data_IF_919767538651
#
_entry.id   IF_919767538651
#
_cell.length_a   1.000
_cell.length_b   1.000
_cell.length_c   1.000
_cell.angle_alpha   90.00
_cell.angle_beta   90.00
_cell.angle_gamma   90.00
#
_symmetry.space_group_name_H-M   'P 1'
#
loop_
_entity.id
_entity.type
_entity.pdbx_description
1 polymer ?
#
# COMPACT_ATOMS: atom_id res chain seq x y z
N UNK A 1 -30.82 2.74 -15.44
CA UNK A 1 -31.60 3.76 -13.50
C UNK A 1 -30.95 4.44 -13.53
N UNK A 2 -30.63 5.03 -12.74
CA UNK A 2 -30.50 6.52 -11.77
C UNK A 2 -29.21 5.72 -10.85
N UNK A 3 -28.30 5.83 -11.45
CA UNK A 3 -27.20 5.38 -10.57
C UNK A 3 -26.25 5.75 -9.73
N UNK A 4 -26.52 5.84 -7.94
CA UNK A 4 -25.42 6.95 -7.31
C UNK A 4 -23.74 5.76 -7.31
N UNK A 5 -22.96 6.87 -7.63
CA UNK A 5 -21.64 6.79 -7.74
C UNK A 5 -20.83 6.95 -6.78
N UNK A 6 -19.68 6.95 -5.78
CA UNK A 6 -18.74 7.45 -5.48
C UNK A 6 -17.42 6.81 -6.13
N UNK A 7 -17.10 8.54 -6.06
CA UNK A 7 -15.81 8.74 -6.68
C UNK A 7 -14.96 9.73 -6.14
N UNK A 8 -13.67 8.12 -5.78
CA UNK A 8 -12.71 8.59 -4.96
C UNK A 8 -11.63 8.93 -5.81
N UNK A 9 -11.08 10.14 -5.42
CA UNK A 9 -10.33 11.39 -6.13
C UNK A 9 -8.65 11.38 -4.83
N UNK A 10 -7.45 10.60 -5.23
CA UNK A 10 -6.63 10.43 -4.57
C UNK A 10 -5.84 12.07 -4.96
N UNK A 11 -5.94 13.01 -6.15
CA UNK A 11 -5.12 13.50 -7.17
C UNK A 11 -6.22 14.82 -8.08
N UNK A 12 -5.92 16.18 -8.23
CA UNK A 12 -6.67 17.15 -9.02
C UNK A 12 -7.02 16.44 -10.30
N UNK A 13 -8.06 16.34 -10.54
CA UNK A 13 -8.84 16.43 -11.58
C UNK A 13 -8.64 16.46 -12.81
N UNK A 14 -7.67 16.61 -13.86
CA UNK A 14 -8.24 17.35 -15.20
C UNK A 14 -8.41 16.30 -16.04
N UNK A 15 -8.32 17.08 -17.63
CA UNK A 15 -8.98 16.44 -18.83
C UNK A 15 -10.07 15.43 -18.68
N UNK A 16 -10.80 14.99 -20.20
CA UNK A 16 -11.82 14.61 -20.16
C UNK A 16 -12.39 13.28 -19.74
N UNK A 17 -11.05 12.68 -19.41
CA UNK A 17 -11.18 11.43 -18.99
C UNK A 17 -12.04 10.93 -17.34
N UNK A 18 -11.72 11.67 -16.79
CA UNK A 18 -11.79 11.38 -15.29
C UNK A 18 -14.09 11.67 -15.81
N UNK A 19 -14.01 12.55 -16.67
CA UNK A 19 -15.72 12.97 -16.33
C UNK A 19 -16.32 11.99 -17.63
N UNK A 20 -15.73 11.84 -18.53
CA UNK A 20 -16.46 10.70 -19.36
C UNK A 20 -16.56 9.80 -19.04
N UNK A 21 -15.95 9.07 -17.63
CA UNK A 21 -16.06 7.80 -17.77
C UNK A 21 -17.56 7.82 -16.08
N UNK A 22 -17.23 8.96 -15.15
CA UNK A 22 -18.05 9.69 -14.36
C UNK A 22 -19.78 9.34 -14.85
N UNK A 23 -19.41 10.06 -16.45
CA UNK A 23 -20.80 10.23 -16.93
C UNK A 23 -21.64 9.18 -17.53
N UNK A 24 -20.28 7.71 -17.54
CA UNK A 24 -20.40 6.59 -18.12
C UNK A 24 -21.61 5.82 -17.03
N UNK A 25 -21.02 5.71 -15.62
CA UNK A 25 -21.36 5.21 -14.52
C UNK A 25 -22.87 5.89 -14.26
N UNK A 26 -22.86 7.01 -14.03
CA UNK A 26 -24.09 8.03 -13.99
C UNK A 26 -25.39 7.51 -14.07
N UNK A 27 -25.70 7.02 -15.89
CA UNK A 27 -26.17 6.34 -16.31
C UNK A 27 -27.57 7.51 -16.91
N UNK A 28 -27.42 9.12 -16.69
CA UNK A 28 -28.52 9.62 -16.89
C UNK A 28 -28.88 10.73 -16.04
N UNK A 29 -29.34 11.50 -16.67
CA UNK A 29 -30.09 12.71 -15.63
C UNK A 29 -30.46 12.54 -14.81
N UNK A 30 -30.47 11.61 -13.68
CA UNK A 30 -31.19 11.22 -12.16
C UNK A 30 -30.57 10.68 -11.23
N UNK A 31 -29.08 10.84 -11.70
CA UNK A 31 -28.19 9.61 -10.71
C UNK A 31 -26.88 11.18 -10.05
N UNK A 32 -26.62 10.73 -8.84
CA UNK A 32 -25.75 11.08 -7.74
C UNK A 32 -24.62 11.16 -7.62
N UNK A 33 -23.57 11.89 -8.16
CA UNK A 33 -21.81 11.46 -7.78
C UNK A 33 -21.91 12.31 -6.86
N UNK A 34 -20.96 11.03 -5.51
CA UNK A 34 -20.51 11.90 -4.75
C UNK A 34 -18.69 11.74 -4.59
N UNK A 35 -18.35 12.74 -4.78
CA UNK A 35 -16.75 13.00 -4.26
C UNK A 35 -16.16 12.84 -3.19
N UNK A 36 -14.83 11.86 -2.72
CA UNK A 36 -14.31 11.75 -1.58
C UNK A 36 -13.18 12.04 -2.16
N UNK A 37 -12.48 13.16 -1.58
CA UNK A 37 -10.72 13.39 -1.35
C UNK A 37 -10.25 12.72 -0.01
N UNK A 38 -9.71 11.75 -0.54
CA UNK A 38 -9.03 10.93 0.85
C UNK A 38 -8.02 12.42 1.23
N UNK A 39 -7.30 12.41 2.93
CA UNK A 39 -6.37 13.28 3.21
C UNK A 39 -4.90 12.99 3.27
N UNK A 40 -4.70 12.84 2.25
CA UNK A 40 -3.63 11.67 1.52
C UNK A 40 -2.41 13.14 1.32
N UNK A 41 -1.04 13.29 1.76
CA UNK A 41 0.33 13.90 1.62
C UNK A 41 0.28 13.55 0.49
N UNK A 42 0.22 14.81 -0.86
CA UNK A 42 0.39 13.58 -2.65
C UNK A 42 1.83 14.06 -2.25
N UNK A 43 2.91 14.18 -1.66
CA UNK A 43 4.13 14.53 -1.73
C UNK A 43 5.06 14.49 -0.35
N UNK A 44 5.62 13.63 -0.24
CA UNK A 44 6.32 13.57 1.15
C UNK A 44 7.63 14.91 0.83
N UNK A 45 8.01 14.77 -0.53
CA UNK A 45 9.15 15.98 -0.46
C UNK A 45 8.38 17.53 -0.49
N UNK A 46 7.44 17.61 -0.77
CA UNK A 46 6.80 18.90 -0.42
C UNK A 46 7.26 20.00 0.40
N UNK A 47 7.04 19.47 1.97
CA UNK A 47 7.61 19.47 3.07
C UNK A 47 8.98 20.28 3.04
N UNK A 48 10.03 20.28 2.73
CA UNK A 48 11.31 20.65 2.45
C UNK A 48 11.06 22.14 1.78
N UNK A 49 9.95 22.93 1.02
CA UNK A 49 9.56 23.94 0.62
C UNK A 49 8.74 24.67 1.57
N UNK A 50 8.71 24.52 2.93
CA UNK A 50 7.97 24.75 3.79
C UNK A 50 6.75 25.43 3.80
N UNK A 51 5.60 24.95 2.96
CA UNK A 51 4.59 24.91 3.33
C UNK A 51 3.86 24.55 4.44
N UNK A 52 3.65 24.78 5.28
CA UNK A 52 2.93 23.65 6.80
C UNK A 52 1.27 24.09 6.36
N UNK A 53 1.07 23.69 5.97
CA UNK A 53 -0.74 23.51 5.59
C UNK A 53 -1.12 21.94 5.70
N UNK A 54 -2.25 22.09 6.77
CA UNK A 54 -2.69 20.52 7.79
C UNK A 54 -3.09 19.67 6.31
N UNK A 55 -2.86 18.52 6.48
CA UNK A 55 -3.07 17.11 5.07
C UNK A 55 -4.57 17.76 4.72
N UNK A 56 -5.49 17.66 6.08
CA UNK A 56 -6.92 18.35 5.97
C UNK A 56 -7.09 19.60 4.95
N UNK A 57 -6.62 20.45 5.15
CA UNK A 57 -6.54 21.76 4.13
C UNK A 57 -6.21 21.54 2.60
N UNK A 58 -5.08 20.82 2.50
CA UNK A 58 -5.03 20.79 1.29
C UNK A 58 -5.85 19.59 0.39
N UNK A 59 -6.43 18.95 1.11
CA UNK A 59 -7.62 18.23 0.62
C UNK A 59 -8.47 18.77 0.73
N UNK A 60 -9.28 19.51 1.61
CA UNK A 60 -9.97 20.55 1.34
C UNK A 60 -10.07 21.44 0.04
N UNK A 61 -9.06 21.84 -0.41
CA UNK A 61 -8.74 22.58 -1.26
C UNK A 61 -8.69 21.56 -2.53
N UNK A 62 -7.95 20.76 -2.99
CA UNK A 62 -8.39 19.62 -3.96
C UNK A 62 -9.79 19.17 -3.88
N UNK A 63 -10.93 18.79 -2.98
CA UNK A 63 -11.81 18.79 -2.63
C UNK A 63 -12.43 20.09 -3.85
N UNK A 64 -12.47 20.98 -3.47
CA UNK A 64 -13.35 22.28 -3.90
C UNK A 64 -12.66 22.60 -5.62
N UNK A 65 -11.74 21.99 -5.80
CA UNK A 65 -11.00 22.51 -6.70
C UNK A 65 -12.07 21.31 -8.09
N UNK A 66 -12.07 20.06 -7.41
CA UNK A 66 -12.56 18.88 -8.43
C UNK A 66 -14.13 19.09 -8.41
N UNK A 67 -14.62 19.74 -7.34
CA UNK A 67 -16.18 20.05 -7.03
C UNK A 67 -16.39 20.97 -8.58
N UNK A 68 -15.45 22.13 -8.42
CA UNK A 68 -15.82 23.00 -9.52
C UNK A 68 -15.71 22.32 -10.69
N UNK A 69 -14.39 21.52 -11.19
CA UNK A 69 -14.08 21.31 -12.05
C UNK A 69 -15.17 20.35 -13.14
N UNK A 70 -15.78 19.09 -11.85
CA UNK A 70 -16.97 18.70 -12.37
C UNK A 70 -17.89 19.16 -12.85
N UNK A 71 -18.51 20.63 -11.92
CA UNK A 71 -19.59 21.57 -12.19
C UNK A 71 -19.63 22.09 -13.28
N UNK A 72 -18.21 22.55 -13.93
CA UNK A 72 -18.15 23.36 -14.86
C UNK A 72 -18.25 22.75 -15.98
N UNK A 73 -18.43 21.26 -16.43
CA UNK A 73 -18.53 20.28 -17.26
C UNK A 73 -20.29 19.30 -16.96
N UNK A 74 -20.74 20.50 -16.42
CA UNK A 74 -22.21 19.49 -15.80
C UNK A 74 -22.17 19.09 -15.21
N UNK A 75 -21.66 18.14 -14.25
CA UNK A 75 -21.59 16.80 -13.13
C UNK A 75 -22.13 17.74 -12.27
N UNK A 76 -23.96 17.48 -11.53
CA UNK A 76 -23.75 17.99 -10.20
C UNK A 76 -23.47 17.13 -9.09
N UNK A 77 -21.98 17.22 -8.51
CA UNK A 77 -21.54 16.44 -7.38
C UNK A 77 -21.39 16.96 -6.34
N UNK A 78 -21.63 15.88 -5.25
CA UNK A 78 -21.89 16.42 -3.60
C UNK A 78 -20.02 16.08 -3.14
N UNK A 79 -19.09 16.53 -2.12
CA UNK A 79 -18.22 15.98 -2.01
C UNK A 79 -17.41 16.29 -0.80
N UNK A 80 -16.83 15.18 0.07
CA UNK A 80 -16.52 15.44 1.54
C UNK A 80 -14.79 14.55 1.16
N UNK A 81 -14.14 15.45 2.21
CA UNK A 81 -12.66 14.92 2.69
C UNK A 81 -13.15 13.71 3.90
N UNK A 82 -12.41 12.26 3.37
CA UNK A 82 -12.15 11.72 4.35
C UNK A 82 -10.76 11.44 4.72
N UNK A 83 -10.54 9.90 5.23
CA UNK A 83 -9.41 9.13 5.87
C UNK A 83 -8.58 9.42 4.97
N UNK A 84 -6.97 9.81 5.28
CA UNK A 84 -6.43 9.40 4.42
C UNK A 84 -5.52 8.50 3.72
N UNK A 85 -6.39 7.42 4.30
CA UNK A 85 -6.69 5.90 3.63
C UNK A 85 -8.15 5.96 2.50
N UNK A 86 -7.55 6.04 1.21
CA UNK A 86 -8.71 5.53 -0.08
C UNK A 86 -9.95 5.00 0.06
N UNK A 87 -9.16 3.67 0.66
CA UNK A 87 -9.85 2.79 0.79
C UNK A 87 -11.06 2.80 2.10
N UNK A 88 -10.38 3.23 3.07
CA UNK A 88 -11.54 3.58 4.55
C UNK A 88 -12.65 5.21 4.10
N UNK A 89 -11.57 5.90 3.18
CA UNK A 89 -12.29 6.42 2.91
C UNK A 89 -13.58 6.50 2.01
N UNK A 90 -13.61 5.61 1.08
CA UNK A 90 -14.67 5.17 0.49
C UNK A 90 -15.47 4.47 1.71
N UNK A 91 -15.32 3.82 2.30
CA UNK A 91 -16.34 2.78 3.67
C UNK A 91 -17.23 3.71 3.99
N UNK A 92 -16.42 4.52 4.41
CA UNK A 92 -17.13 6.07 5.48
C UNK A 92 -17.97 6.43 4.50
N UNK A 93 -17.93 6.63 3.42
CA UNK A 93 -18.79 7.07 2.10
C UNK A 93 -20.02 6.41 2.17
N UNK A 94 -19.91 5.41 1.98
CA UNK A 94 -20.70 3.99 1.85
C UNK A 94 -21.60 4.27 2.85
N UNK A 95 -21.22 4.25 4.05
CA UNK A 95 -21.76 3.85 5.56
C UNK A 95 -22.52 5.26 5.73
N UNK A 96 -22.36 6.09 4.86
CA UNK A 96 -23.20 7.28 4.52
C UNK A 96 -24.32 7.53 3.60
N UNK A 97 -24.00 6.92 2.87
CA UNK A 97 -24.80 6.59 1.79
C UNK A 97 -24.42 5.69 1.03
N UNK A 98 -25.69 4.98 0.84
CA UNK A 98 -24.88 3.71 -0.09
C UNK A 98 -25.15 4.08 -1.53
N UNK A 99 -23.87 3.51 -2.15
CA UNK A 99 -23.61 3.50 -3.84
C UNK A 99 -23.67 2.29 -4.82
N UNK A 100 -24.12 2.72 -5.93
CA UNK A 100 -24.22 1.58 -6.77
C UNK A 100 -23.04 0.84 -7.47
N UNK A 101 -21.93 2.04 -7.71
CA UNK A 101 -20.48 1.88 -8.07
C UNK A 101 -19.88 3.02 -7.24
N UNK A 102 -18.29 2.14 -6.62
CA UNK A 102 -17.48 2.85 -6.31
C UNK A 102 -16.00 3.31 -7.69
N UNK A 103 -16.05 4.13 -7.96
CA UNK A 103 -14.95 4.35 -8.74
C UNK A 103 -13.53 5.18 -8.16
N UNK A 104 -12.79 4.47 -8.35
CA UNK A 104 -11.19 5.42 -8.14
C UNK A 104 -10.35 6.20 -9.21
N UNK A 105 -10.19 7.05 -8.88
CA UNK A 105 -8.86 7.64 -10.01
C UNK A 105 -8.07 7.64 -9.36
N UNK A 106 -6.53 7.27 -10.09
CA UNK A 106 -5.25 7.38 -9.89
C UNK A 106 -4.59 7.59 -10.82
N UNK A 107 -3.22 8.04 -10.83
CA UNK A 107 -2.12 8.76 -11.95
C UNK A 107 -0.98 8.12 -11.67
N UNK A 108 -0.69 7.83 -12.96
CA UNK A 108 0.71 7.56 -13.42
C UNK A 108 1.97 8.63 -13.10
N UNK A 109 2.69 9.05 -12.18
CA UNK A 109 3.56 7.93 -11.48
C UNK A 109 3.54 7.38 -10.45
N UNK A 110 2.17 8.02 -9.65
CA UNK A 110 1.63 7.01 -8.25
C UNK A 110 1.46 5.68 -8.30
N UNK A 111 1.34 5.32 -10.00
CA UNK A 111 0.96 4.18 -9.59
C UNK A 111 1.60 2.71 -9.43
N UNK A 112 2.95 3.15 -10.01
CA UNK A 112 4.15 2.50 -9.35
C UNK A 112 4.35 1.88 -7.63
N UNK A 113 3.96 3.09 -6.74
CA UNK A 113 3.99 2.51 -5.37
C UNK A 113 2.75 1.63 -4.65
N UNK A 114 1.48 1.75 -5.02
CA UNK A 114 0.25 1.35 -5.19
C UNK A 114 0.16 -0.46 -5.42
N UNK A 115 0.81 -0.65 -6.86
CA UNK A 115 0.40 -1.64 -7.30
C UNK A 115 1.31 -3.16 -7.31
N UNK A 116 1.87 -3.05 -6.51
CA UNK A 116 3.18 -4.20 -6.33
C UNK A 116 1.52 -5.01 -5.33
N UNK A 117 1.10 -5.14 -4.87
CA UNK A 117 -0.05 -5.77 -4.69
C UNK A 117 -1.31 -5.79 -3.71
N UNK A 118 -1.14 -4.27 -3.83
CA UNK A 118 -2.22 -4.06 -2.16
C UNK A 118 -4.01 -3.43 -2.76
N UNK A 119 -3.56 -2.42 -3.54
CA UNK A 119 -4.99 -1.36 -3.19
C UNK A 119 -6.32 -1.97 -3.92
N UNK A 120 -6.15 -2.51 -5.15
CA UNK A 120 -7.23 -2.91 -5.96
C UNK A 120 -7.55 -4.39 -5.59
N UNK A 121 -6.78 -5.00 -4.98
CA UNK A 121 -7.31 -6.35 -4.62
C UNK A 121 -7.51 -6.37 -3.06
N UNK A 122 -7.26 -5.22 -2.04
CA UNK A 122 -8.05 -4.97 -0.70
C UNK A 122 -9.12 -4.17 -1.05
N UNK A 123 -9.26 -3.80 -1.76
CA UNK A 123 -10.90 -2.76 -2.26
C UNK A 123 -11.92 -3.82 -2.46
N UNK A 124 -11.70 -4.81 -3.59
CA UNK A 124 -12.47 -5.71 -3.99
C UNK A 124 -12.55 -6.61 -2.80
N UNK A 125 -11.75 -6.99 -1.85
CA UNK A 125 -12.20 -7.79 -0.54
C UNK A 125 -12.79 -6.89 0.43
N UNK A 126 -12.95 -5.55 0.44
CA UNK A 126 -12.94 -4.63 1.37
C UNK A 126 -14.68 -3.92 1.10
N UNK A 127 -14.86 -3.73 -0.48
CA UNK A 127 -15.69 -3.37 -0.83
C UNK A 127 -16.74 -4.37 -1.33
N UNK A 128 -18.34 -4.04 -0.81
CA UNK A 128 -19.52 -4.91 -1.80
C UNK A 128 -19.53 -3.95 -2.83
N UNK A 129 -19.99 -3.01 -3.05
CA UNK A 129 -20.25 -2.45 -4.79
C UNK A 129 -19.32 -3.25 -5.44
N UNK A 130 -20.06 -2.62 -6.90
CA UNK A 130 -19.32 -3.08 -8.54
C UNK A 130 -18.01 -1.84 -7.94
N UNK A 131 -16.39 -2.15 -8.41
CA UNK A 131 -15.35 -1.46 -8.62
C UNK A 131 -15.01 -1.01 -9.67
N UNK A 132 -14.33 0.56 -9.86
CA UNK A 132 -13.56 0.49 -10.78
C UNK A 132 -12.63 1.19 -10.53
N UNK A 133 -11.43 0.91 -10.89
CA UNK A 133 -10.25 1.80 -10.55
C UNK A 133 -9.86 2.13 -12.34
N UNK A 134 -9.77 3.72 -12.50
CA UNK A 134 -9.30 4.78 -13.50
C UNK A 134 -7.78 5.06 -13.74
N UNK A 135 -6.99 4.09 -14.19
CA UNK A 135 -5.73 4.91 -14.11
C UNK A 135 -5.57 6.19 -15.26
N UNK A 136 -5.31 7.25 -14.61
CA UNK A 136 -4.61 8.42 -15.66
C UNK A 136 -3.50 8.75 -15.62
N UNK A 137 -3.00 9.30 -17.06
CA UNK A 137 -1.62 9.47 -17.43
C UNK A 137 -1.25 10.64 -17.09
N UNK A 138 -1.84 11.36 -15.89
CA UNK A 138 -1.37 12.93 -15.81
C UNK A 138 -1.07 14.21 -16.79
N UNK A 139 -1.43 13.61 -18.10
CA UNK A 139 -1.13 14.51 -18.86
C UNK A 139 -2.33 15.51 -19.38
N UNK A 140 -1.76 16.51 -20.29
CA UNK A 140 -2.50 17.61 -20.43
C UNK A 140 -4.03 16.96 -20.63
N UNK A 141 -4.95 16.23 -20.79
CA UNK A 141 -5.87 15.77 -21.29
C UNK A 141 -6.29 14.93 -20.48
N UNK A 142 -5.41 14.21 -19.34
CA UNK A 142 -5.81 12.78 -18.42
C UNK A 142 -6.22 11.42 -18.57
N UNK A 143 -5.44 11.13 -20.25
CA UNK A 143 -6.08 10.55 -21.08
C UNK A 143 -6.04 8.79 -19.75
N UNK A 144 -6.94 7.94 -19.95
CA UNK A 144 -7.22 6.76 -19.61
C UNK A 144 -6.34 6.11 -19.83
N UNK A 145 -5.80 5.23 -19.38
CA UNK A 145 -3.98 4.48 -19.68
C UNK A 145 -4.93 2.98 -18.82
N UNK A 146 -5.27 2.70 -18.25
CA UNK A 146 -6.16 1.58 -17.74
C UNK A 146 -7.25 1.87 -16.79
N UNK A 147 -8.43 0.70 -17.11
CA UNK A 147 -9.58 0.30 -16.47
C UNK A 147 -9.77 -0.92 -15.46
N UNK A 148 -9.37 -1.10 -14.67
CA UNK A 148 -9.57 -2.11 -13.86
C UNK A 148 -11.18 -2.39 -13.36
N UNK A 149 -12.08 -3.45 -14.02
CA UNK A 149 -13.13 -3.46 -13.06
C UNK A 149 -13.11 -4.93 -12.06
N UNK A 150 -14.38 -4.64 -11.12
CA UNK A 150 -15.22 -5.78 -10.41
C UNK A 150 -16.55 -5.74 -10.92
N UNK A 151 -17.04 -6.79 -11.55
CA UNK A 151 -18.55 -6.32 -12.10
C UNK A 151 -19.55 -6.89 -10.98
N UNK A 152 -21.02 -7.01 -10.82
CA UNK A 152 -21.91 -6.86 -10.03
C UNK A 152 -22.47 -8.74 -10.31
N UNK A 153 -22.04 -9.09 -8.64
CA UNK A 153 -21.88 -10.57 -8.90
C UNK A 153 -20.91 -11.73 -8.63
N UNK A 154 -19.79 -11.49 -8.39
CA UNK A 154 -18.28 -12.60 -8.05
C UNK A 154 -18.07 -12.19 -6.37
N UNK A 155 -18.90 -12.93 -5.96
CA UNK A 155 -17.96 -13.81 -4.52
C UNK A 155 -17.27 -14.89 -5.85
N UNK A 156 -16.57 -15.14 -6.85
CA UNK A 156 -15.92 -15.70 -7.07
C UNK A 156 -15.60 -17.02 -6.14
N UNK A 157 -16.25 -18.42 -5.67
CA UNK A 157 -16.12 -18.70 -4.36
C UNK A 157 -14.64 -19.66 -4.39
N UNK A 158 -14.59 -19.41 -3.05
CA UNK A 158 -13.53 -20.00 -2.44
C UNK A 158 -12.50 -21.03 -3.41
N UNK A 159 -11.31 -21.09 -3.90
CA UNK A 159 -9.92 -21.45 -4.42
C UNK A 159 -9.79 -21.31 -3.07
N UNK A 160 -9.02 -22.10 -2.05
CA UNK A 160 -7.68 -21.98 -0.98
C UNK A 160 -6.37 -21.64 -1.73
N UNK A 161 -6.23 -20.36 -1.74
CA UNK A 161 -5.27 -19.92 -0.59
C UNK A 161 -5.14 -19.85 0.91
N UNK A 162 -4.58 -20.59 1.08
CA UNK A 162 -4.39 -20.44 2.83
C UNK A 162 -3.82 -19.32 3.24
N UNK A 163 -5.13 -18.02 3.01
CA UNK A 163 -5.10 -16.55 3.04
C UNK A 163 -4.45 -16.86 4.73
N UNK A 164 -3.82 -16.18 5.01
CA UNK A 164 -2.97 -15.49 6.14
C UNK A 164 -4.09 -14.35 7.40
N UNK A 165 -5.46 -14.65 7.13
CA UNK A 165 -6.52 -14.46 7.87
C UNK A 165 -5.88 -14.08 8.85
N UNK A 166 -5.19 -14.17 9.84
CA UNK A 166 -4.34 -13.32 10.82
C UNK A 166 -3.11 -12.59 11.01
N UNK A 167 -3.13 -12.13 9.45
CA UNK A 167 -1.78 -10.90 9.47
C UNK A 167 -2.50 -9.74 8.05
N UNK A 168 -3.23 -8.86 8.98
CA UNK A 168 -3.61 -8.13 8.36
C UNK A 168 -2.50 -7.23 7.15
N UNK A 169 -2.70 -6.25 6.15
CA UNK A 169 -1.77 -5.19 6.00
C UNK A 169 -0.78 -5.68 5.06
N UNK A 170 0.00 -6.64 5.28
CA UNK A 170 1.39 -6.76 4.73
C UNK A 170 1.18 -6.78 3.37
N UNK A 171 2.64 -5.87 2.75
CA UNK A 171 2.74 -6.09 1.30
C UNK A 171 3.43 -7.59 0.56
N UNK A 172 3.06 -8.09 -0.22
CA UNK A 172 3.60 -9.66 -0.40
C UNK A 172 5.48 -9.90 -0.72
N UNK A 173 5.77 -8.44 -0.80
CA UNK A 173 7.59 -7.89 -0.36
C UNK A 173 7.65 -8.17 0.55
N UNK A 174 6.79 -7.51 1.72
CA UNK A 174 7.23 -7.36 2.91
C UNK A 174 6.98 -8.68 3.88
N UNK A 175 6.41 -9.38 3.57
CA UNK A 175 6.00 -10.72 3.83
C UNK A 175 6.95 -11.98 3.44
N UNK A 176 7.78 -11.64 2.34
CA UNK A 176 8.63 -12.58 2.08
C UNK A 176 9.94 -11.76 2.39
N UNK A 177 9.99 -10.64 2.54
CA UNK A 177 11.33 -10.18 3.47
C UNK A 177 11.44 -10.80 5.38
N UNK A 178 9.94 -10.65 5.91
CA UNK A 178 9.91 -11.25 7.15
C UNK A 178 9.83 -13.09 6.83
N UNK A 179 9.61 -13.94 5.98
CA UNK A 179 10.07 -15.15 5.72
C UNK A 179 11.25 -15.65 5.96
N UNK A 180 12.34 -14.96 4.85
CA UNK A 180 13.63 -14.95 4.26
C UNK A 180 14.32 -14.58 5.31
N UNK A 181 13.74 -13.50 6.27
CA UNK A 181 14.55 -13.20 7.47
C UNK A 181 14.21 -14.09 8.70
N UNK A 182 13.20 -15.19 9.15
CA UNK A 182 13.07 -15.62 9.95
C UNK A 182 14.07 -17.05 9.47
N UNK A 183 13.62 -17.74 8.29
CA UNK A 183 14.34 -18.99 7.77
C UNK A 183 15.79 -18.75 7.77
N UNK A 184 16.38 -17.10 7.65
CA UNK A 184 17.99 -17.17 7.29
C UNK A 184 18.41 -16.83 9.30
N UNK A 185 18.02 -16.45 10.04
CA UNK A 185 17.94 -16.68 11.36
C UNK A 185 17.97 -17.72 12.06
N UNK A 186 17.28 -18.55 11.29
CA UNK A 186 17.23 -20.37 12.19
C UNK A 186 18.37 -20.82 11.14
N UNK A 187 18.89 -20.62 9.96
CA UNK A 187 20.09 -21.42 9.38
C UNK A 187 20.97 -20.73 10.22
N UNK A 188 21.63 -19.63 10.07
CA UNK A 188 22.96 -18.62 10.98
C UNK A 188 22.60 -19.36 12.21
N UNK A 189 21.75 -19.49 12.93
CA UNK A 189 22.22 -20.40 14.73
C UNK A 189 22.25 -21.34 14.53
N UNK A 190 21.58 -22.26 13.31
CA UNK A 190 22.40 -23.65 12.99
C UNK A 190 23.36 -24.11 12.78
N UNK A 191 23.70 -23.23 12.09
CA UNK A 191 25.56 -23.12 11.28
C UNK A 191 26.33 -22.66 12.71
N UNK A 192 25.97 -21.84 13.52
CA UNK A 192 26.39 -21.38 14.91
C UNK A 192 26.74 -22.17 15.83
N UNK A 193 25.92 -23.34 16.37
CA UNK A 193 25.58 -24.08 16.78
C UNK A 193 26.64 -25.70 16.33
N UNK A 194 26.64 -25.68 15.14
CA UNK A 194 27.98 -26.61 14.42
C UNK A 194 29.19 -26.43 14.76
N UNK A 195 29.28 -24.97 14.19
CA UNK A 195 30.84 -24.20 14.11
C UNK A 195 31.24 -24.03 15.69
N UNK A 196 30.40 -24.52 16.19
CA UNK A 196 30.45 -24.84 18.25
C UNK A 196 30.92 -25.90 18.87
N UNK A 197 30.19 -27.21 18.27
CA UNK A 197 30.35 -28.32 18.45
C UNK A 197 31.37 -29.11 17.52
N UNK A 198 31.96 -28.65 16.37
CA UNK A 198 33.07 -29.25 15.92
C UNK A 198 34.74 -28.44 16.16
N UNK A 199 34.67 -27.53 17.19
CA UNK A 199 36.11 -27.55 17.37
C UNK A 199 36.65 -27.74 18.87
N UNK A 200 37.23 -28.77 18.48
CA UNK A 200 38.15 -29.48 19.75
C UNK A 200 39.33 -28.46 19.87
N UNK A 201 39.69 -27.80 19.88
CA UNK A 201 40.58 -26.56 20.01
C UNK A 201 40.37 -24.96 20.47
N UNK A 202 40.16 -24.54 21.09
CA UNK A 202 40.04 -23.05 21.71
C UNK A 202 40.09 -22.23 20.90
N UNK A 203 39.71 -21.67 19.86
CA UNK A 203 40.17 -21.08 18.69
C UNK A 203 38.23 -19.87 19.07
N UNK A 204 38.48 -19.26 18.83
CA UNK A 204 37.37 -17.93 18.92
C UNK A 204 36.44 -18.32 18.29
N UNK A 205 36.39 -18.43 17.18
CA UNK A 205 35.49 -18.83 15.69
C UNK A 205 34.28 -19.26 16.18
N UNK A 206 34.21 -19.91 17.36
CA UNK A 206 32.75 -20.50 17.53
C UNK A 206 31.92 -19.45 18.50
N UNK A 207 32.59 -18.57 19.23
CA UNK A 207 32.40 -17.00 19.83
C UNK A 207 31.75 -15.96 18.66
N UNK A 208 32.75 -16.18 17.51
CA UNK A 208 31.99 -15.30 16.28
C UNK A 208 31.06 -16.03 15.87
N UNK A 209 30.74 -17.17 15.69
CA UNK A 209 29.65 -17.61 14.81
C UNK A 209 28.52 -17.41 15.64
N UNK A 210 28.10 -17.90 16.95
CA UNK A 210 27.38 -17.46 18.06
C UNK A 210 26.77 -15.90 17.88
N UNK A 211 27.68 -15.01 17.57
CA UNK A 211 27.75 -13.67 17.68
C UNK A 211 26.87 -12.88 16.64
N UNK A 212 27.31 -13.57 15.51
CA UNK A 212 26.94 -13.70 14.08
C UNK A 212 24.90 -14.16 14.20
N UNK A 213 25.24 -15.37 14.76
CA UNK A 213 24.26 -15.66 14.67
C UNK A 213 22.62 -14.77 16.07
N UNK A 214 22.96 -14.33 16.79
CA UNK A 214 22.53 -13.25 17.68
C UNK A 214 22.27 -12.25 17.35
N UNK A 215 23.09 -11.62 16.68
CA UNK A 215 22.94 -10.29 16.00
C UNK A 215 22.10 -10.37 14.54
N UNK A 216 22.37 -11.19 13.81
CA UNK A 216 21.19 -11.56 12.99
C UNK A 216 19.61 -11.78 13.41
N UNK A 217 19.58 -12.47 14.67
CA UNK A 217 18.59 -12.92 15.42
C UNK A 217 17.73 -11.33 15.71
N UNK A 218 18.59 -10.73 16.15
CA UNK A 218 18.11 -9.01 16.80
C UNK A 218 17.52 -8.17 15.95
N UNK A 219 18.60 -8.33 14.65
CA UNK A 219 18.09 -7.81 12.98
C UNK A 219 16.62 -8.22 12.51
N UNK A 220 16.60 -9.20 12.60
CA UNK A 220 15.17 -9.78 12.44
C UNK A 220 13.52 -9.26 13.38
N UNK A 221 14.22 -9.62 14.94
CA UNK A 221 13.31 -9.37 15.56
C UNK A 221 12.76 -7.97 15.64
N UNK A 222 13.97 -6.76 15.29
CA UNK A 222 14.24 -5.27 15.31
C UNK A 222 13.09 -5.00 13.63
N UNK A 223 13.23 -5.81 12.55
CA UNK A 223 12.56 -5.61 11.41
C UNK A 223 11.21 -5.86 11.64
N UNK A 224 11.03 -6.95 12.22
CA UNK A 224 9.52 -7.40 12.60
C UNK A 224 8.28 -6.12 13.02
N UNK A 225 9.44 -5.65 14.39
CA UNK A 225 8.71 -4.81 15.78
C UNK A 225 8.64 -3.30 14.76
N UNK A 226 9.50 -3.00 13.98
CA UNK A 226 9.70 -1.83 13.06
C UNK A 226 8.44 -1.98 12.05
N UNK A 227 7.83 -2.69 11.55
CA UNK A 227 7.32 -3.04 9.88
C UNK A 227 5.63 -2.82 11.16
N UNK A 228 5.52 -3.34 12.33
CA UNK A 228 4.11 -3.59 13.12
C UNK A 228 3.88 -2.08 13.76
N UNK A 229 5.13 -1.40 14.05
CA UNK A 229 4.74 0.30 14.61
C UNK A 229 5.18 0.84 13.80
N UNK A 230 5.72 1.05 12.26
CA UNK A 230 5.47 2.02 11.07
C UNK A 230 3.96 1.79 10.97
N UNK A 231 3.29 0.59 10.74
CA UNK A 231 1.94 0.42 10.20
C UNK A 231 0.89 0.73 11.63
N UNK A 232 1.15 0.49 12.38
CA UNK A 232 -0.01 1.24 13.72
C UNK A 232 0.25 3.13 13.74
N UNK A 233 1.27 3.84 12.77
CA UNK A 233 1.36 4.83 12.77
C UNK A 233 1.16 5.55 11.80
N UNK A 234 1.17 4.15 10.34
CA UNK A 234 0.99 4.99 9.02
C UNK A 234 1.93 5.33 8.51
N UNK A 235 3.08 4.93 9.04
CA UNK A 235 4.34 5.66 8.65
C UNK A 235 5.16 5.61 7.63
N UNK A 236 5.20 6.04 5.92
CA UNK A 236 5.68 6.14 5.08
C UNK A 236 6.68 6.65 4.29
N UNK A 237 7.68 7.19 5.68
CA UNK A 237 8.98 7.89 5.46
C UNK A 237 10.08 7.03 5.17
N UNK A 238 11.60 7.45 5.24
CA UNK A 238 12.47 7.37 5.26
C UNK A 238 13.00 6.21 5.90
N UNK A 239 12.51 5.90 7.16
CA UNK A 239 13.01 4.60 7.84
C UNK A 239 12.29 3.64 7.40
N UNK A 240 10.94 3.39 7.26
CA UNK A 240 11.02 2.33 6.39
C UNK A 240 11.52 1.60 4.84
N UNK A 241 12.05 2.54 4.30
CA UNK A 241 13.52 2.10 3.02
C UNK A 241 14.64 1.62 4.19
N UNK A 242 14.93 1.85 4.90
CA UNK A 242 15.83 1.99 5.63
C UNK A 242 15.61 0.58 6.09
N UNK A 243 14.75 0.20 6.90
CA UNK A 243 14.69 -1.24 7.47
C UNK A 243 14.34 -2.34 6.59
N UNK A 244 13.87 -1.94 5.70
CA UNK A 244 13.52 -2.92 4.02
C UNK A 244 14.42 -3.31 3.94
N UNK A 245 15.67 -2.48 3.55
CA UNK A 245 17.34 -2.90 2.84
C UNK A 245 18.47 -3.68 3.82
N UNK A 246 17.53 -3.11 4.95
CA UNK A 246 18.67 -3.92 5.99
C UNK A 246 18.86 -5.52 6.46
N UNK A 247 16.96 -5.86 6.28
CA UNK A 247 17.10 -7.14 6.78
C UNK A 247 17.08 -8.27 4.79
N UNK A 248 16.46 -7.39 3.91
CA UNK A 248 17.18 -7.83 2.77
C UNK A 248 18.47 -8.46 2.30
N UNK A 249 19.24 -7.49 2.66
CA UNK A 249 20.90 -7.60 2.39
C UNK A 249 21.49 -8.34 3.56
N UNK A 250 21.28 -8.18 5.11
CA UNK A 250 21.87 -8.27 6.11
C UNK A 250 21.47 -9.93 6.30
N UNK A 251 20.70 -10.33 6.23
CA UNK A 251 20.64 -11.66 7.15
C UNK A 251 21.36 -12.57 6.04
N UNK A 252 21.15 -13.00 4.73
CA UNK A 252 21.89 -13.37 3.27
C UNK A 252 23.55 -13.47 3.89
N UNK A 253 23.68 -12.21 3.89
CA UNK A 253 25.47 -11.89 4.26
C UNK A 253 26.03 -12.68 6.05
N UNK A 254 25.25 -12.62 6.57
CA UNK A 254 25.11 -13.54 8.18
C UNK A 254 25.01 -15.08 7.55
N UNK A 255 23.94 -15.14 6.96
CA UNK A 255 24.29 -16.59 6.92
C UNK A 255 25.26 -17.50 6.16
N UNK A 256 25.70 -16.40 4.66
CA UNK A 256 27.49 -16.33 4.07
C UNK A 256 28.25 -17.15 4.72
N UNK A 257 28.44 -15.66 6.09
CA UNK A 257 29.42 -15.18 6.93
C UNK A 257 29.83 -17.16 7.83
N UNK A 258 28.35 -16.77 8.34
CA UNK A 258 27.99 -18.63 9.29
C UNK A 258 28.78 -19.86 8.49
N UNK A 259 28.28 -19.52 7.38
CA UNK A 259 28.73 -20.73 6.29
C UNK A 259 30.28 -20.88 6.03
N UNK A 260 30.65 -19.98 5.64
CA UNK A 260 32.23 -19.38 5.47
C UNK A 260 32.90 -19.91 7.05
N UNK A 261 32.83 -19.98 8.01
CA UNK A 261 33.75 -20.07 9.52
C UNK A 261 33.01 -21.66 9.77
N UNK A 262 32.04 -21.74 8.77
CA UNK A 262 31.95 -23.68 9.30
C UNK A 262 32.64 -24.14 8.21
N UNK A 263 32.88 -24.22 7.24
CA UNK A 263 33.96 -24.19 5.82
C UNK A 263 35.51 -24.52 6.35
N UNK A 264 36.10 -23.50 6.68
CA UNK A 264 37.25 -22.78 6.92
C UNK A 264 37.80 -22.63 8.47
N UNK A 265 36.85 -22.70 9.33
CA UNK A 265 37.50 -22.53 10.96
C UNK A 265 37.89 -23.42 11.33
#
# INVERSE_FOLDING_TARGET
MASNVIAVVTDSLHGDGPVEEISRCVGGAKGAVRLVVPAVEPNPLRHVLGDVDEPRELAHERLEASLRYLRQRGIEASGEVGDSDPIQAAQDALLRAPADEVIFFEYEPGHARWFEGGMFQHAKESLEPPLRMVILDGGANDAVVDIQRRGPGAISGVEHEVGTSYLPGLSRSDFSGMVVGIAGTVVAAILAAVAAADQGTATGWAAVAIGVGIGTGLVTMAHVVALGLMEAVRYRGGFAKFFHRLSLVGTPIAVLINLAIVLFA
#
